data_IF_386518231996
#
_entry.id   IF_386518231996
#
_cell.length_a   1.000
_cell.length_b   1.000
_cell.length_c   1.000
_cell.angle_alpha   90.00
_cell.angle_beta   90.00
_cell.angle_gamma   90.00
#
_symmetry.space_group_name_H-M   'P 1'
#
loop_
_entity.id
_entity.type
_entity.pdbx_description
1 polymer ?
#
# COMPACT_ATOMS: atom_id res chain seq x y z
N UNK A 1 -13.22 14.55 -27.21
CA UNK A 1 -13.00 14.99 -26.03
C UNK A 1 -12.52 13.72 -24.90
N UNK A 2 -11.28 13.60 -24.70
CA UNK A 2 -10.57 12.25 -24.11
C UNK A 2 -11.41 12.17 -22.56
N UNK A 3 -12.56 11.22 -22.24
CA UNK A 3 -12.86 10.36 -21.19
C UNK A 3 -11.64 9.32 -21.53
N UNK A 4 -10.33 9.20 -21.14
CA UNK A 4 -9.56 8.09 -21.13
C UNK A 4 -10.13 7.63 -19.18
N UNK A 5 -11.15 6.74 -19.09
CA UNK A 5 -11.92 6.40 -17.86
C UNK A 5 -10.21 5.18 -18.14
N UNK A 6 -9.40 5.74 -16.86
CA UNK A 6 -8.58 5.07 -16.28
C UNK A 6 -9.48 3.83 -15.49
N UNK A 7 -9.84 2.30 -15.92
CA UNK A 7 -9.97 1.50 -14.83
C UNK A 7 -8.61 1.44 -14.33
N UNK A 8 -8.63 2.22 -12.89
CA UNK A 8 -7.64 1.52 -11.64
C UNK A 8 -8.24 -0.13 -11.42
N UNK A 9 -7.17 -1.33 -12.34
CA UNK A 9 -7.63 -2.20 -11.97
C UNK A 9 -7.17 -2.42 -10.57
N UNK A 10 -8.35 -2.93 -9.80
CA UNK A 10 -8.78 -3.24 -8.08
C UNK A 10 -7.26 -4.46 -8.51
N UNK A 11 -6.43 -4.80 -7.75
CA UNK A 11 -5.77 -5.80 -7.31
C UNK A 11 -6.87 -6.68 -6.80
N UNK A 12 -6.82 -7.78 -7.83
CA UNK A 12 -8.41 -9.09 -7.59
C UNK A 12 -7.53 -9.65 -6.44
N UNK A 13 -7.91 -9.51 -5.10
CA UNK A 13 -7.99 -10.77 -4.19
C UNK A 13 -8.00 -12.20 -5.05
N UNK A 14 -6.98 -12.63 -4.98
CA UNK A 14 -7.06 -13.86 -4.98
C UNK A 14 -6.93 -15.10 -3.85
N UNK A 15 -8.49 -15.58 -3.19
CA UNK A 15 -8.62 -15.56 -2.00
C UNK A 15 -8.04 -16.86 -2.18
N UNK A 16 -7.05 -17.62 -2.53
CA UNK A 16 -6.64 -19.04 -1.62
C UNK A 16 -7.26 -19.27 -0.66
N UNK A 17 -8.47 -20.06 -0.25
CA UNK A 17 -8.81 -20.60 0.61
C UNK A 17 -7.95 -21.65 1.82
N UNK A 18 -6.48 -20.65 2.13
CA UNK A 18 -5.99 -21.51 3.27
C UNK A 18 -6.89 -21.39 4.55
N UNK A 19 -7.80 -22.56 4.70
CA UNK A 19 -7.86 -22.94 6.29
C UNK A 19 -7.16 -22.67 7.25
N UNK A 20 -7.79 -21.76 8.75
CA UNK A 20 -7.70 -22.01 9.85
C UNK A 20 -5.88 -22.44 10.56
N UNK A 21 -5.68 -21.03 10.73
CA UNK A 21 -4.44 -20.71 11.87
C UNK A 21 -3.83 -19.73 11.85
N UNK A 22 -5.18 -18.48 12.54
CA UNK A 22 -4.41 -16.97 12.58
C UNK A 22 -5.12 -16.82 14.14
N UNK A 23 -4.23 -16.73 15.06
CA UNK A 23 -4.94 -16.42 16.56
C UNK A 23 -5.81 -15.07 16.13
N UNK A 24 -6.60 -15.35 16.97
CA UNK A 24 -8.22 -14.22 17.11
C UNK A 24 -7.58 -13.09 17.85
N UNK A 25 -7.00 -11.92 16.70
CA UNK A 25 -7.18 -10.91 17.04
C UNK A 25 -8.07 -10.61 17.07
N UNK A 26 -9.22 -10.33 17.90
CA UNK A 26 -10.04 -9.17 17.89
C UNK A 26 -10.41 -8.00 16.95
N UNK A 27 -11.06 -8.72 16.14
CA UNK A 27 -11.29 -8.01 14.67
C UNK A 27 -11.68 -6.66 15.33
N UNK A 28 -11.53 -5.38 14.92
CA UNK A 28 -12.08 -4.40 15.19
C UNK A 28 -12.28 -3.14 13.74
N UNK A 29 -13.89 -2.66 13.87
CA UNK A 29 -13.68 -1.59 12.59
C UNK A 29 -12.57 -0.81 11.98
N UNK A 30 -12.70 -1.07 11.14
CA UNK A 30 -11.64 -0.08 10.20
C UNK A 30 -11.77 1.19 10.20
N UNK A 31 -10.62 1.90 10.24
CA UNK A 31 -10.45 3.30 10.46
C UNK A 31 -11.28 3.79 9.70
N UNK A 32 -12.28 4.81 9.74
CA UNK A 32 -12.82 5.36 8.45
C UNK A 32 -12.01 6.03 7.29
N UNK A 33 -12.22 5.50 5.81
CA UNK A 33 -11.56 6.10 5.08
C UNK A 33 -11.19 7.63 4.74
N UNK A 34 -12.16 8.26 5.47
CA UNK A 34 -11.42 9.71 5.27
C UNK A 34 -10.38 10.71 6.27
N UNK A 35 -10.42 9.08 7.33
CA UNK A 35 -8.80 9.67 8.38
C UNK A 35 -8.15 9.30 7.23
N UNK A 36 -7.59 7.91 6.55
CA UNK A 36 -6.81 7.57 6.10
C UNK A 36 -6.30 8.63 4.60
N UNK A 37 -7.12 8.99 4.28
CA UNK A 37 -6.97 9.99 3.33
C UNK A 37 -6.17 11.23 3.91
N UNK A 38 -6.31 11.33 5.09
CA UNK A 38 -5.20 12.66 5.68
C UNK A 38 -3.86 12.33 5.63
N UNK A 39 -3.25 11.07 5.07
CA UNK A 39 -2.20 10.59 4.90
C UNK A 39 -1.54 10.92 3.56
N UNK A 40 -2.71 11.13 2.36
CA UNK A 40 -2.27 11.38 1.23
C UNK A 40 -2.26 13.22 0.63
N UNK A 41 -1.00 13.27 1.14
CA UNK A 41 -0.43 14.97 1.23
C UNK A 41 0.18 15.22 0.25
N UNK A 42 0.09 16.31 -0.18
CA UNK A 42 0.47 16.71 -1.59
C UNK A 42 2.55 16.48 -1.54
N UNK A 43 2.81 16.17 -2.64
CA UNK A 43 4.37 16.15 -3.33
C UNK A 43 4.62 16.97 -3.39
N UNK A 44 6.15 17.81 -2.94
CA UNK A 44 6.41 18.87 -3.48
C UNK A 44 7.57 17.92 -5.16
N UNK A 45 6.56 19.06 -6.37
CA UNK A 45 6.88 19.10 -7.32
C UNK A 45 6.15 17.99 -8.15
N UNK A 46 5.23 17.22 -7.40
CA UNK A 46 4.46 16.30 -8.44
C UNK A 46 2.64 16.77 -8.56
N UNK A 47 2.44 16.68 -9.33
CA UNK A 47 0.60 17.29 -9.47
C UNK A 47 -0.12 15.56 -9.16
N UNK A 48 -1.06 16.37 -8.15
CA UNK A 48 -2.14 15.05 -7.90
C UNK A 48 -3.55 15.35 -7.99
N UNK A 49 -3.93 13.77 -8.49
CA UNK A 49 -5.34 13.78 -8.45
C UNK A 49 -5.85 14.11 -7.14
N UNK A 50 -7.50 14.13 -6.77
CA UNK A 50 -8.56 14.40 -5.82
C UNK A 50 -7.98 12.86 -4.87
N UNK A 51 -7.74 12.82 -3.61
CA UNK A 51 -7.74 11.44 -3.35
C UNK A 51 -9.08 10.83 -3.36
N UNK A 52 -8.99 9.57 -3.21
CA UNK A 52 -10.23 8.65 -2.81
C UNK A 52 -10.38 7.62 -1.92
N UNK A 53 -11.23 7.38 -1.35
CA UNK A 53 -11.54 6.60 -0.36
C UNK A 53 -12.31 5.93 -0.07
N UNK A 54 -13.39 4.91 -0.12
CA UNK A 54 -14.19 3.88 0.47
C UNK A 54 -14.28 2.95 1.77
N UNK A 55 -15.30 2.37 2.17
CA UNK A 55 -15.50 1.23 3.07
C UNK A 55 -16.41 0.91 2.65
N UNK A 56 -15.93 -0.39 2.55
CA UNK A 56 -16.88 -1.50 2.39
C UNK A 56 -17.12 -2.56 2.91
N UNK A 57 -18.26 -3.10 3.23
CA UNK A 57 -18.48 -4.03 4.37
C UNK A 57 -19.70 -5.22 3.36
N UNK A 58 -19.28 -6.55 3.56
CA UNK A 58 -19.53 -7.91 2.68
C UNK A 58 -19.92 -9.14 4.16
N UNK A 59 -21.14 -9.34 4.76
CA UNK A 59 -20.93 -9.57 5.57
C UNK A 59 -20.36 -9.67 7.27
N UNK A 60 -19.55 -10.46 7.72
CA UNK A 60 -18.57 -10.32 8.56
C UNK A 60 -17.10 -9.33 8.09
N UNK A 61 -17.12 -9.29 7.01
CA UNK A 61 -15.97 -8.19 6.29
C UNK A 61 -16.15 -6.91 6.66
N UNK A 62 -15.21 -6.28 6.97
CA UNK A 62 -15.27 -4.70 6.93
C UNK A 62 -13.91 -3.98 6.54
N UNK A 63 -13.59 -3.29 5.23
CA UNK A 63 -12.61 -2.57 4.91
C UNK A 63 -12.51 -1.10 4.48
N UNK A 64 -11.78 -0.34 5.42
CA UNK A 64 -11.36 0.80 4.26
C UNK A 64 -10.18 1.01 3.92
N UNK A 65 -10.19 1.82 2.10
CA UNK A 65 -8.95 2.43 1.94
C UNK A 65 -9.09 3.62 1.69
N UNK A 66 -7.58 4.30 1.29
CA UNK A 66 -7.77 5.62 0.60
C UNK A 66 -6.66 5.50 -0.61
N UNK A 67 -6.66 5.76 -1.33
CA UNK A 67 -5.41 6.43 -2.55
C UNK A 67 -5.51 7.73 -3.16
N UNK A 68 -4.18 7.91 -3.23
CA UNK A 68 -3.83 9.03 -4.37
C UNK A 68 -3.10 9.01 -5.67
N UNK A 69 -3.33 9.28 -6.72
CA UNK A 69 -2.19 9.04 -7.90
C UNK A 69 -1.46 10.43 -7.75
N UNK A 70 -0.29 10.17 -8.58
CA UNK A 70 0.61 11.79 -8.53
C UNK A 70 1.23 11.34 -9.51
N UNK A 71 1.65 12.76 -10.21
CA UNK A 71 2.31 12.40 -11.40
C UNK A 71 3.71 13.68 -11.65
N UNK A 72 4.50 13.30 -11.97
CA UNK A 72 5.96 14.48 -11.99
C UNK A 72 6.34 13.83 -13.66
N UNK A 73 6.44 15.05 -14.77
CA UNK A 73 6.67 14.46 -16.03
C UNK A 73 5.74 13.18 -15.75
N UNK A 74 6.84 12.27 -16.69
CA UNK A 74 6.53 10.90 -17.03
C UNK A 74 6.11 10.02 -15.99
N UNK A 75 6.60 10.37 -15.00
CA UNK A 75 6.53 9.48 -13.98
C UNK A 75 5.09 9.29 -13.01
N UNK A 76 4.25 8.05 -13.09
CA UNK A 76 3.56 8.08 -11.80
C UNK A 76 3.65 7.16 -10.70
N UNK A 77 2.84 7.89 -9.64
CA UNK A 77 2.96 7.03 -8.32
C UNK A 77 1.56 7.12 -7.82
N UNK A 78 1.31 5.84 -7.24
CA UNK A 78 0.06 5.36 -6.57
C UNK A 78 0.59 5.02 -5.04
N UNK A 79 -0.31 5.87 -4.30
CA UNK A 79 -0.45 5.84 -2.87
C UNK A 79 -1.63 5.15 -2.09
N UNK A 80 -1.38 3.73 -2.04
CA UNK A 80 -2.88 3.16 -1.26
C UNK A 80 -2.67 3.04 0.26
N UNK A 81 -3.33 3.32 0.53
CA UNK A 81 -3.75 3.13 2.83
C UNK A 81 -4.66 2.03 2.98
N UNK A 82 -4.84 0.55 3.27
CA UNK A 82 -5.46 -0.34 3.76
C UNK A 82 -5.62 -0.40 5.05
N UNK A 83 -6.80 -0.14 5.57
CA UNK A 83 -7.33 -0.70 7.22
C UNK A 83 -8.68 -1.88 6.72
N UNK A 84 -7.68 -3.48 6.82
CA UNK A 84 -8.75 -4.23 7.20
C UNK A 84 -9.26 -5.04 8.56
N UNK A 85 -8.94 -4.13 9.76
CA UNK A 85 -9.61 -3.97 11.00
C UNK A 85 -9.04 -5.17 11.65
N UNK A 86 -7.63 -5.65 11.23
CA UNK A 86 -6.64 -6.95 11.83
C UNK A 86 -7.38 -8.20 11.31
N UNK A 87 -8.46 -8.18 9.97
CA UNK A 87 -8.24 -9.60 9.43
C UNK A 87 -7.08 -9.80 8.74
N UNK A 88 -6.45 -10.94 9.36
CA UNK A 88 -5.16 -11.69 8.91
C UNK A 88 -5.39 -11.86 7.33
N UNK A 89 -6.12 -12.10 6.40
CA UNK A 89 -6.12 -12.73 4.93
C UNK A 89 -6.07 -11.67 4.45
N UNK A 90 -6.24 -9.60 5.20
CA UNK A 90 -5.84 -8.90 3.91
C UNK A 90 -4.54 -8.76 3.99
N UNK A 91 -3.93 -9.80 4.56
CA UNK A 91 -2.04 -8.88 4.97
C UNK A 91 -1.13 -10.52 4.35
N UNK A 92 -1.87 -11.61 4.25
CA UNK A 92 -1.49 -12.74 3.74
C UNK A 92 -0.70 -12.67 2.74
N UNK A 93 -1.05 -11.82 1.70
CA UNK A 93 0.38 -12.06 0.65
C UNK A 93 1.13 -10.69 1.19
N UNK A 94 1.30 -9.81 2.16
CA UNK A 94 2.62 -8.90 2.94
C UNK A 94 3.19 -10.16 3.39
N UNK A 95 2.68 -11.06 4.32
CA UNK A 95 3.10 -12.12 5.15
C UNK A 95 3.65 -13.09 4.94
N UNK A 96 3.17 -13.44 3.21
CA UNK A 96 4.02 -14.38 2.42
C UNK A 96 5.05 -13.61 1.89
N UNK A 97 5.19 -12.94 1.80
CA UNK A 97 6.32 -12.16 0.84
C UNK A 97 7.25 -11.32 2.01
N UNK A 98 6.99 -11.07 3.35
CA UNK A 98 8.31 -10.31 4.28
C UNK A 98 9.23 -11.08 4.71
N UNK A 99 9.61 -12.58 3.85
CA UNK A 99 10.45 -13.47 4.63
C UNK A 99 10.59 -14.00 3.40
N UNK A 100 10.29 -13.59 2.21
CA UNK A 100 11.65 -13.38 0.58
C UNK A 100 12.41 -12.43 0.61
N UNK A 101 13.64 -13.12 -0.27
CA UNK A 101 14.57 -12.31 -0.87
C UNK A 101 14.54 -12.64 -1.99
N UNK A 102 14.47 -12.16 -3.13
CA UNK A 102 14.84 -12.05 -4.57
C UNK A 102 15.66 -11.40 -5.53
N UNK A 103 16.94 -11.53 -6.04
CA UNK A 103 18.14 -10.75 -6.23
C UNK A 103 18.41 -11.48 -7.80
N UNK A 104 17.61 -10.94 -8.86
CA UNK A 104 18.33 -10.92 -10.21
C UNK A 104 18.34 -10.17 -11.24
N UNK A 105 18.96 -10.40 -12.11
CA UNK A 105 19.11 -9.37 -13.43
C UNK A 105 17.55 -9.15 -13.57
N UNK A 106 16.53 -9.04 -13.30
CA UNK A 106 15.63 -8.48 -13.41
C UNK A 106 14.49 -8.15 -12.41
N UNK A 107 14.65 -8.62 -11.19
CA UNK A 107 14.04 -8.30 -10.15
C UNK A 107 15.07 -7.68 -9.16
N UNK A 108 14.12 -7.61 -8.09
CA UNK A 108 14.31 -7.79 -6.26
C UNK A 108 13.54 -7.48 -5.62
N UNK A 109 13.48 -8.26 -4.82
CA UNK A 109 12.65 -7.99 -3.37
C UNK A 109 13.18 -8.40 -2.49
N UNK A 110 12.93 -7.61 -1.47
CA UNK A 110 13.70 -7.76 -0.29
C UNK A 110 13.10 -7.11 1.07
N UNK A 111 13.26 -7.18 2.30
CA UNK A 111 12.87 -6.51 3.50
C UNK A 111 13.46 -5.06 3.68
N UNK A 112 12.93 -4.15 3.82
CA UNK A 112 13.79 -2.75 4.18
C UNK A 112 12.85 -2.66 5.50
N UNK A 113 13.16 -1.37 5.57
CA UNK A 113 12.81 -0.44 7.35
C UNK A 113 12.96 1.02 6.50
N UNK A 114 11.85 1.47 6.93
CA UNK A 114 11.89 2.97 6.79
C UNK A 114 10.42 3.88 7.76
N UNK A 115 11.01 5.16 8.40
CA UNK A 115 10.60 5.26 9.63
C UNK A 115 10.42 4.93 11.01
N UNK A 116 11.11 2.98 10.70
CA UNK A 116 11.41 2.27 11.85
C UNK A 116 10.01 1.05 11.71
N UNK A 117 9.64 1.28 10.49
CA UNK A 117 8.42 0.44 10.01
C UNK A 117 9.05 -0.86 9.52
N UNK A 118 8.44 -1.85 9.44
CA UNK A 118 8.92 -3.10 8.38
C UNK A 118 8.19 -3.12 7.16
N UNK A 119 9.21 -3.06 6.19
CA UNK A 119 8.21 -3.06 4.85
C UNK A 119 8.91 -4.06 4.11
N UNK A 120 8.65 -4.03 2.61
CA UNK A 120 9.51 -4.58 1.43
C UNK A 120 9.30 -3.91 0.54
N UNK A 121 10.52 -3.83 -0.10
CA UNK A 121 11.32 -3.11 -1.37
C UNK A 121 10.83 -4.38 -2.50
N UNK A 122 10.06 -4.19 -3.75
CA UNK A 122 9.59 -4.75 -4.71
C UNK A 122 10.47 -3.69 -5.76
N UNK A 123 11.58 -4.32 -6.57
CA UNK A 123 12.12 -3.36 -8.06
C UNK A 123 11.92 -4.39 -9.22
N UNK A 124 11.14 -4.14 -10.57
CA UNK A 124 11.30 -4.83 -11.64
C UNK A 124 11.86 -4.09 -12.31
N UNK A 125 12.79 -4.27 -12.87
CA UNK A 125 14.16 -3.45 -13.74
C UNK A 125 13.35 -4.10 -15.04
N UNK A 126 13.30 -4.98 -15.34
CA UNK A 126 12.35 -5.09 -17.01
C UNK A 126 10.85 -4.21 -17.00
N UNK A 127 10.47 -4.19 -16.25
CA UNK A 127 8.91 -3.14 -16.64
C UNK A 127 9.06 -1.63 -16.04
N UNK A 128 10.41 -1.42 -15.54
CA UNK A 128 10.97 0.03 -14.57
C UNK A 128 9.60 0.06 -14.28
N UNK A 129 9.45 -0.76 -12.74
CA UNK A 129 8.54 0.03 -11.63
C UNK A 129 9.08 -0.80 -10.46
N UNK A 130 9.04 0.15 -9.42
CA UNK A 130 9.26 0.22 -8.01
C UNK A 130 7.47 0.19 -7.17
N UNK A 131 7.89 -0.63 -6.13
CA UNK A 131 7.11 -0.55 -5.08
C UNK A 131 7.26 -0.62 -4.03
N UNK A 132 6.70 0.00 -3.02
CA UNK A 132 7.12 -0.70 -1.62
C UNK A 132 5.85 -0.55 -0.49
N UNK A 133 6.06 -1.64 0.33
CA UNK A 133 4.76 -2.08 0.99
C UNK A 133 5.20 -1.97 2.11
N UNK A 134 4.67 -1.43 3.16
CA UNK A 134 4.85 -1.48 4.75
C UNK A 134 3.60 -1.74 5.38
N UNK A 135 3.74 -2.53 6.70
CA UNK A 135 2.89 -3.04 7.50
C UNK A 135 3.05 -2.07 8.39
N UNK A 136 2.32 -0.94 8.90
CA UNK A 136 2.33 -0.19 10.00
C UNK A 136 1.55 -0.76 11.09
N UNK A 137 1.96 -1.09 12.42
CA UNK A 137 1.29 -1.31 13.33
C UNK A 137 0.62 -2.66 13.37
N UNK A 138 1.25 -3.70 12.51
CA UNK A 138 0.57 -4.99 12.13
C UNK A 138 -1.50 -4.74 11.48
N UNK A 139 -1.45 -3.38 11.26
CA UNK A 139 -3.05 -3.19 10.85
C UNK A 139 -3.32 -2.58 9.54
N UNK A 140 -2.11 -1.34 9.17
CA UNK A 140 -2.35 -0.71 7.65
C UNK A 140 -1.21 -0.86 7.02
N UNK A 141 -1.49 -1.20 6.01
CA UNK A 141 -0.99 -1.89 4.75
C UNK A 141 -0.35 -0.73 3.87
N UNK A 142 0.41 0.03 3.70
CA UNK A 142 0.78 1.23 2.88
C UNK A 142 1.02 0.81 1.74
N UNK A 143 0.81 0.71 0.29
CA UNK A 143 1.85 1.02 -0.76
C UNK A 143 1.88 2.11 -1.45
N UNK A 144 3.27 1.89 -1.94
CA UNK A 144 3.58 2.93 -3.06
C UNK A 144 4.52 2.16 -3.93
N UNK A 145 3.01 2.56 -5.16
CA UNK A 145 3.46 2.19 -6.40
C UNK A 145 4.40 3.07 -7.38
N UNK A 146 5.25 2.91 -8.20
CA UNK A 146 6.07 4.32 -8.83
C UNK A 146 6.60 3.16 -10.46
N UNK A 147 5.97 4.20 -11.60
CA UNK A 147 6.47 3.61 -12.79
C UNK A 147 6.36 4.86 -14.04
N UNK A 148 7.50 4.86 -14.81
CA UNK A 148 8.70 3.99 -14.79
C UNK A 148 9.70 4.78 -13.82
N UNK A 149 10.00 3.53 -13.20
CA UNK A 149 11.47 3.67 -12.16
C UNK A 149 12.26 2.36 -12.27
N UNK A 150 13.46 2.65 -11.79
CA UNK A 150 14.59 1.31 -11.75
C UNK A 150 15.23 1.63 -10.83
N UNK A 151 15.01 2.10 -9.67
CA UNK A 151 14.93 2.03 -8.33
C UNK A 151 13.87 2.39 -7.48
N UNK A 152 14.23 2.54 -5.78
CA UNK A 152 12.84 2.99 -5.11
C UNK A 152 13.17 3.94 -4.31
N UNK A 153 14.70 4.94 -4.47
CA UNK A 153 15.20 5.83 -3.75
C UNK A 153 13.92 6.99 -3.90
N UNK A 154 13.49 7.41 -4.82
CA UNK A 154 11.85 8.48 -4.88
C UNK A 154 10.84 7.91 -4.50
N UNK A 155 10.52 6.63 -4.16
CA UNK A 155 9.86 6.12 -3.44
C UNK A 155 9.68 5.83 -2.16
N UNK A 156 11.24 5.73 -1.15
CA UNK A 156 11.55 5.79 0.04
C UNK A 156 11.33 7.66 0.62
N UNK A 157 11.74 8.53 -0.55
CA UNK A 157 11.43 9.75 -0.14
C UNK A 157 10.11 10.39 0.07
N UNK A 158 9.43 9.54 -0.86
CA UNK A 158 7.85 9.68 -0.93
C UNK A 158 7.25 9.33 0.75
N UNK A 159 7.65 7.57 0.55
CA UNK A 159 7.07 7.42 2.13
C UNK A 159 7.92 8.01 3.38
N UNK A 160 8.76 8.70 3.52
CA UNK A 160 9.27 9.74 4.47
C UNK A 160 8.37 11.01 4.86
N UNK A 161 7.74 11.38 3.96
CA UNK A 161 6.71 12.15 4.25
C UNK A 161 5.65 11.78 4.82
N UNK A 162 5.12 10.69 4.89
CA UNK A 162 4.04 10.48 5.51
C UNK A 162 3.71 10.40 6.74
N UNK A 163 3.01 10.83 7.69
CA UNK A 163 3.01 10.84 8.82
C UNK A 163 2.59 9.30 9.35
N UNK A 164 3.56 8.05 9.66
CA UNK A 164 3.11 6.82 9.31
C UNK A 164 2.90 6.32 10.79
N UNK A 165 3.61 7.82 11.85
CA UNK A 165 3.11 7.41 13.42
C UNK A 165 2.03 8.05 13.68
N UNK A 166 0.97 8.80 12.96
CA UNK A 166 0.01 9.38 13.22
C UNK A 166 -1.10 8.05 12.81
N UNK A 167 -0.62 7.52 11.66
CA UNK A 167 -1.67 6.17 10.86
C UNK A 167 -1.35 5.20 12.13
N UNK A 168 -0.50 4.88 12.73
CA UNK A 168 0.01 3.85 13.41
C UNK A 168 -0.60 4.06 15.12
N UNK A 169 -0.92 5.34 14.95
CA UNK A 169 -1.74 5.93 16.46
C UNK A 169 -3.27 5.85 16.22
N UNK A 170 -3.83 5.45 14.61
CA UNK A 170 -5.54 5.43 14.55
C UNK A 170 -5.61 3.66 14.54
N UNK A 171 -4.74 2.79 14.90
CA UNK A 171 -4.77 1.63 15.08
C UNK A 171 -4.75 0.89 16.25
N UNK A 172 -4.65 1.95 17.52
CA UNK A 172 -4.63 1.73 18.39
C UNK A 172 -6.01 1.58 19.30
#
# INVERSE_FOLDING_TARGET
MKKWILLSIILGLAVLAAGSLAAQEKRVDPVNWRELVSLLVDLPGYEADKPEGATTSMAEFKMSQASRNYRKGDLSVEIQVVDGGFFPMAYASYKALENFEIDTSDQLTRKVTIQGFSGIENIDYEHKSAMLMLLVSDRFLVTVKGEPLGDSAGLKEIVGRLDLNKLAALGK
#
